data_IF_383237595377
#
_entry.id   IF_383237595377
#
_cell.length_a   1.000
_cell.length_b   1.000
_cell.length_c   1.000
_cell.angle_alpha   90.00
_cell.angle_beta   90.00
_cell.angle_gamma   90.00
#
_symmetry.space_group_name_H-M   'P 1'
#
loop_
_entity.id
_entity.type
_entity.pdbx_description
1 polymer ?
#
# COMPACT_ATOMS: atom_id res chain seq x y z
N UNK A 1 -51.87 -10.12 -1.05
CA UNK A 1 -51.61 -8.71 -0.61
C UNK A 1 -50.51 -9.21 -0.14
N UNK A 2 -49.23 -8.64 -0.33
CA UNK A 2 -47.85 -8.73 0.73
C UNK A 2 -47.95 -7.75 2.19
N UNK A 3 -47.79 -8.36 2.98
CA UNK A 3 -47.66 -8.13 4.53
C UNK A 3 -46.34 -7.05 4.08
N UNK A 4 -46.16 -5.74 4.14
CA UNK A 4 -44.92 -5.27 4.10
C UNK A 4 -45.68 -4.53 5.91
N UNK A 5 -44.41 -5.45 6.42
CA UNK A 5 -44.44 -4.72 8.11
C UNK A 5 -43.63 -3.82 8.18
N UNK A 6 -44.90 -2.46 8.70
CA UNK A 6 -44.12 -1.16 8.96
C UNK A 6 -44.03 -1.51 10.83
N UNK A 7 -43.06 -1.06 11.38
CA UNK A 7 -43.13 -0.92 12.37
C UNK A 7 -42.77 0.05 12.52
N UNK A 8 -42.68 1.42 13.84
CA UNK A 8 -42.34 2.50 14.45
C UNK A 8 -41.10 1.90 15.82
N UNK A 9 -39.82 2.61 15.54
CA UNK A 9 -39.16 2.45 16.47
C UNK A 9 -38.78 4.10 17.05
N UNK A 10 -39.44 4.56 18.26
CA UNK A 10 -39.27 5.47 18.62
C UNK A 10 -37.76 5.69 19.23
N UNK A 11 -36.79 6.10 18.54
CA UNK A 11 -35.75 6.08 19.01
C UNK A 11 -36.33 7.73 19.69
N UNK A 12 -35.75 7.78 21.16
CA UNK A 12 -35.63 9.37 21.87
C UNK A 12 -34.37 10.48 21.43
N UNK A 13 -34.25 10.79 20.31
CA UNK A 13 -33.43 12.43 19.73
C UNK A 13 -34.19 13.67 20.06
N UNK A 14 -33.63 14.46 19.74
CA UNK A 14 -34.76 15.66 20.77
C UNK A 14 -35.02 16.39 19.13
N UNK A 15 -35.45 16.04 17.85
CA UNK A 15 -36.27 15.97 17.04
C UNK A 15 -36.68 15.01 16.07
N UNK A 16 -38.50 15.08 15.75
CA UNK A 16 -39.18 13.85 15.41
C UNK A 16 -39.22 14.12 14.27
N UNK A 17 -38.40 13.19 13.16
CA UNK A 17 -38.35 13.13 11.78
C UNK A 17 -38.83 12.27 11.80
N UNK A 18 -40.16 11.61 11.05
CA UNK A 18 -40.76 10.59 10.46
C UNK A 18 -40.07 10.18 9.26
N UNK A 19 -39.23 9.15 9.66
CA UNK A 19 -38.72 8.34 8.54
C UNK A 19 -39.43 6.70 8.09
N UNK A 20 -39.97 6.66 7.25
CA UNK A 20 -40.34 5.60 7.22
C UNK A 20 -39.32 4.83 6.04
N UNK A 21 -39.24 3.59 6.98
CA UNK A 21 -37.61 3.09 6.54
C UNK A 21 -38.60 1.89 5.71
N UNK A 22 -37.13 1.52 4.96
CA UNK A 22 -37.94 0.11 4.41
C UNK A 22 -36.08 -0.99 4.86
N UNK A 23 -37.04 -2.17 4.99
CA UNK A 23 -35.94 -2.63 6.42
C UNK A 23 -34.55 -3.27 5.32
N UNK A 24 -35.10 -3.69 3.86
CA UNK A 24 -33.35 -4.00 3.10
C UNK A 24 -32.88 -3.11 3.30
N UNK A 25 -33.46 -1.73 2.55
CA UNK A 25 -31.93 -0.64 2.37
C UNK A 25 -31.87 -0.20 3.96
N UNK A 26 -32.35 -0.40 5.39
CA UNK A 26 -31.75 0.10 5.68
C UNK A 26 -30.83 -1.07 6.66
N UNK A 27 -30.72 -2.13 6.05
CA UNK A 27 -29.85 -3.28 6.59
C UNK A 27 -28.70 -3.20 5.82
N UNK A 28 -29.00 -3.03 4.61
CA UNK A 28 -27.60 -2.83 3.76
C UNK A 28 -26.85 -1.50 3.85
N UNK A 29 -27.80 -0.17 4.26
CA UNK A 29 -26.97 0.76 4.73
C UNK A 29 -25.98 0.78 6.41
N UNK A 30 -27.00 0.07 7.16
CA UNK A 30 -25.99 -0.69 8.46
C UNK A 30 -24.83 -1.29 8.28
N UNK A 31 -24.87 -2.24 7.52
CA UNK A 31 -23.65 -2.95 7.23
C UNK A 31 -22.66 -2.35 6.44
N UNK A 32 -23.06 -1.17 5.24
CA UNK A 32 -22.26 -0.81 4.81
C UNK A 32 -21.77 0.20 5.54
N UNK A 33 -22.07 0.47 6.12
CA UNK A 33 -21.63 1.66 7.53
C UNK A 33 -20.58 1.35 8.16
N UNK A 34 -20.84 -0.14 8.64
CA UNK A 34 -20.06 -1.36 9.45
C UNK A 34 -18.73 -1.45 8.91
N UNK A 35 -18.92 -1.84 7.48
CA UNK A 35 -17.92 -1.92 6.94
C UNK A 35 -16.62 -0.84 6.73
N UNK A 36 -17.53 0.53 6.16
CA UNK A 36 -16.48 1.90 6.62
C UNK A 36 -15.96 2.21 7.61
N UNK A 37 -16.54 1.84 8.94
CA UNK A 37 -16.02 2.18 10.00
C UNK A 37 -14.54 0.98 10.37
N UNK A 38 -14.50 -0.26 9.94
CA UNK A 38 -13.90 -0.98 9.96
C UNK A 38 -12.95 -0.80 9.15
N UNK A 39 -12.78 -0.63 7.82
CA UNK A 39 -11.52 -0.48 7.03
C UNK A 39 -10.66 0.96 7.79
N UNK A 40 -11.54 2.17 7.88
CA UNK A 40 -10.75 3.19 8.63
C UNK A 40 -9.99 2.87 10.31
N UNK A 41 -10.53 1.92 10.86
CA UNK A 41 -10.15 1.70 12.31
C UNK A 41 -8.51 0.53 11.47
N UNK A 42 -9.24 -0.08 10.23
CA UNK A 42 -7.56 -1.00 9.95
C UNK A 42 -6.67 -0.24 9.82
N UNK A 43 -6.92 1.08 8.80
CA UNK A 43 -5.69 2.05 7.99
C UNK A 43 -5.29 3.01 9.41
N UNK A 44 -6.34 3.12 10.37
CA UNK A 44 -5.62 4.15 11.73
C UNK A 44 -4.85 3.01 12.34
N UNK A 45 -4.85 1.71 12.24
CA UNK A 45 -4.23 1.04 13.06
C UNK A 45 -2.75 0.79 12.61
N UNK A 46 -2.51 0.61 10.62
CA UNK A 46 -1.74 0.77 10.13
C UNK A 46 -0.92 1.73 10.32
N UNK A 47 -1.29 2.69 10.38
CA UNK A 47 -0.58 4.11 10.28
C UNK A 47 -0.24 4.82 11.59
N UNK A 48 -0.68 3.93 12.68
CA UNK A 48 0.18 3.60 14.06
C UNK A 48 1.32 3.10 14.02
N UNK A 49 1.33 1.65 13.68
CA UNK A 49 2.35 0.98 14.02
C UNK A 49 3.11 0.77 13.10
N UNK A 50 2.85 1.64 11.56
CA UNK A 50 3.93 1.36 10.60
C UNK A 50 4.87 2.32 10.85
N UNK A 51 6.27 1.99 10.39
CA UNK A 51 6.99 2.63 10.50
C UNK A 51 7.27 4.05 9.45
N UNK A 52 6.82 3.99 8.57
CA UNK A 52 6.73 4.87 7.14
C UNK A 52 5.39 4.31 6.18
N UNK A 53 4.99 4.80 5.80
CA UNK A 53 3.89 4.92 4.63
C UNK A 53 3.39 5.47 3.91
N UNK A 54 2.98 5.17 2.75
CA UNK A 54 2.23 6.07 1.46
C UNK A 54 2.38 5.36 0.72
N UNK A 55 1.96 6.38 -0.36
CA UNK A 55 2.31 5.80 -2.16
C UNK A 55 3.02 5.99 -2.69
N UNK A 56 3.00 4.76 -3.51
CA UNK A 56 4.25 4.66 -4.40
C UNK A 56 3.57 4.31 -6.06
N UNK A 57 4.65 4.62 -7.20
CA UNK A 57 4.08 4.23 -8.27
C UNK A 57 5.07 2.79 -8.41
N UNK A 58 5.01 1.43 -8.47
CA UNK A 58 5.91 0.57 -8.18
C UNK A 58 5.93 -0.29 -9.46
N UNK A 59 6.80 -0.96 -10.20
CA UNK A 59 6.65 -2.16 -11.38
C UNK A 59 7.68 -2.67 -10.67
N UNK A 60 7.66 -4.01 -11.08
CA UNK A 60 9.07 -4.61 -11.15
C UNK A 60 9.69 -5.41 -12.27
N UNK A 61 10.45 -5.61 -11.78
CA UNK A 61 11.81 -6.28 -12.65
C UNK A 61 12.67 -7.51 -12.40
N UNK A 62 12.82 -8.82 -13.28
CA UNK A 62 13.83 -9.40 -12.84
C UNK A 62 14.95 -9.23 -13.18
N UNK A 63 16.42 -9.96 -12.41
CA UNK A 63 17.37 -9.33 -13.00
C UNK A 63 17.59 -10.39 -14.14
N UNK A 64 18.00 -10.51 -14.98
CA UNK A 64 18.73 -11.59 -15.50
C UNK A 64 19.85 -12.81 -15.27
N UNK A 65 19.08 -14.06 -15.50
CA UNK A 65 19.85 -15.19 -14.82
C UNK A 65 21.37 -15.02 -15.78
N UNK A 66 22.26 -15.52 -15.04
CA UNK A 66 23.70 -16.00 -15.33
C UNK A 66 23.74 -16.32 -16.60
N UNK A 67 24.06 -16.44 -17.84
CA UNK A 67 24.32 -16.58 -19.35
C UNK A 67 22.45 -16.32 -20.26
N UNK A 68 21.79 -15.78 -19.09
CA UNK A 68 20.46 -15.16 -20.12
C UNK A 68 21.03 -13.58 -20.85
N UNK A 69 20.41 -14.22 -22.34
CA UNK A 69 20.00 -12.55 -22.65
C UNK A 69 19.56 -11.41 -21.80
N UNK A 70 19.50 -10.35 -21.26
CA UNK A 70 18.73 -9.44 -20.82
C UNK A 70 17.49 -9.68 -20.88
N UNK A 71 16.61 -9.46 -19.97
CA UNK A 71 14.76 -9.38 -20.64
C UNK A 71 15.12 -8.30 -20.95
N UNK A 72 14.34 -8.56 -22.08
CA UNK A 72 13.50 -7.43 -23.44
C UNK A 72 12.94 -6.41 -22.88
N UNK A 73 13.75 -5.20 -22.84
CA UNK A 73 13.67 -3.94 -22.39
C UNK A 73 12.27 -3.43 -22.97
N UNK A 74 10.89 -4.04 -22.37
CA UNK A 74 9.73 -3.14 -22.22
C UNK A 74 9.53 -1.65 -22.09
N UNK A 75 10.23 -0.97 -21.79
CA UNK A 75 10.57 0.21 -21.15
C UNK A 75 9.35 1.19 -22.07
N UNK A 76 8.89 1.18 -23.55
CA UNK A 76 8.04 1.74 -24.03
C UNK A 76 6.49 1.53 -23.33
N UNK A 77 6.52 0.20 -22.62
CA UNK A 77 5.40 0.11 -21.59
C UNK A 77 5.24 1.37 -20.63
N UNK A 78 4.58 1.83 -19.97
CA UNK A 78 3.99 2.47 -18.78
C UNK A 78 3.48 1.34 -17.97
N UNK A 79 4.47 0.66 -17.28
CA UNK A 79 3.21 -0.21 -16.28
C UNK A 79 3.58 -0.02 -14.83
N UNK A 80 3.86 1.12 -14.79
CA UNK A 80 3.88 1.76 -13.33
C UNK A 80 2.38 1.50 -12.50
N UNK A 81 2.33 1.23 -11.41
CA UNK A 81 1.30 0.81 -10.87
C UNK A 81 1.48 1.57 -9.30
N UNK A 82 0.65 2.72 -8.91
CA UNK A 82 0.49 2.93 -7.74
C UNK A 82 -0.02 1.79 -6.45
N UNK A 83 0.67 1.93 -5.79
CA UNK A 83 0.44 1.19 -4.45
C UNK A 83 0.45 1.52 -3.37
N UNK A 84 0.01 1.19 -2.00
CA UNK A 84 0.32 1.85 -0.69
C UNK A 84 0.92 1.15 -0.16
N UNK A 85 1.93 1.41 0.23
CA UNK A 85 3.61 0.91 0.94
C UNK A 85 3.82 1.06 1.91
N UNK A 86 3.61 0.23 3.12
CA UNK A 86 4.01 0.13 4.12
C UNK A 86 4.99 -0.27 4.97
N UNK A 87 6.00 0.20 5.35
CA UNK A 87 7.16 -0.76 6.04
C UNK A 87 6.53 -0.66 7.98
N UNK A 88 6.56 -1.76 7.85
CA UNK A 88 6.11 -1.88 9.79
C UNK A 88 7.13 -3.28 9.80
N UNK A 89 7.53 -3.49 11.14
CA UNK A 89 8.64 -3.90 11.84
C UNK A 89 9.40 -4.42 10.93
N UNK A 90 9.78 -5.88 10.44
CA UNK A 90 10.98 -6.17 9.70
C UNK A 90 10.47 -6.63 8.13
N UNK A 91 9.33 -5.92 7.99
CA UNK A 91 8.49 -6.18 6.68
C UNK A 91 8.28 -4.81 5.42
N UNK A 92 8.12 -4.62 4.34
CA UNK A 92 7.79 -3.88 3.57
C UNK A 92 6.11 -4.76 3.12
N UNK A 93 4.79 -4.42 2.92
CA UNK A 93 3.83 -4.16 2.38
C UNK A 93 3.18 -3.69 1.79
N UNK A 94 2.75 -4.45 0.50
CA UNK A 94 2.20 -3.68 -0.72
C UNK A 94 0.64 -3.69 -0.88
N UNK A 95 -0.04 -2.67 -0.66
CA UNK A 95 -1.61 -3.16 -0.84
C UNK A 95 -1.50 -2.23 -2.20
N UNK A 96 -3.53 -2.53 -2.65
CA UNK A 96 -3.71 -1.54 -3.67
C UNK A 96 -4.20 -0.59 -2.90
N UNK A 97 -4.85 -0.96 -2.38
CA UNK A 97 -5.68 0.63 -1.64
C UNK A 97 -4.78 0.80 -0.26
N UNK A 98 -5.20 1.26 -0.13
CA UNK A 98 -4.85 1.86 1.75
C UNK A 98 -5.62 1.19 2.76
N UNK A 99 -7.05 1.32 2.55
CA UNK A 99 -8.34 0.43 2.60
C UNK A 99 -8.69 -0.93 2.53
N UNK A 100 -7.72 -1.49 2.07
CA UNK A 100 -7.61 -2.94 2.09
C UNK A 100 -7.07 -3.90 3.05
N UNK A 101 -7.76 -4.76 3.48
CA UNK A 101 -7.43 -5.14 5.11
C UNK A 101 -6.43 -6.12 4.72
N UNK A 102 -5.78 -6.28 3.58
CA UNK A 102 -5.09 -7.39 3.15
C UNK A 102 -4.06 -7.11 2.23
N UNK A 103 -2.34 -7.20 2.58
CA UNK A 103 -1.40 -6.98 1.09
C UNK A 103 -1.63 -7.70 0.40
N UNK A 104 -1.27 -7.23 -1.04
CA UNK A 104 -1.28 -7.86 -1.98
C UNK A 104 0.30 -8.77 -2.33
N UNK A 105 0.99 -8.27 -1.04
CA UNK A 105 2.42 -8.76 -1.34
C UNK A 105 3.35 -8.55 -0.49
N UNK A 106 4.50 -8.94 0.28
CA UNK A 106 4.83 -8.46 1.44
C UNK A 106 6.56 -8.84 1.07
N UNK A 107 7.50 -8.22 1.50
CA UNK A 107 9.30 -8.61 1.43
C UNK A 107 9.57 -8.21 2.83
N UNK A 108 10.38 -9.71 2.76
CA UNK A 108 11.51 -9.27 4.49
C UNK A 108 12.04 -8.61 3.75
N UNK A 109 12.91 -7.35 5.43
CA UNK A 109 13.87 -6.85 5.17
C UNK A 109 15.05 -7.87 4.84
N UNK A 110 15.11 -8.72 5.56
CA UNK A 110 16.69 -9.60 6.06
C UNK A 110 16.07 -9.97 3.88
N UNK A 111 15.54 -9.88 3.42
CA UNK A 111 15.75 -10.34 1.86
C UNK A 111 16.10 -9.72 1.02
N UNK A 112 16.51 -8.37 1.29
CA UNK A 112 16.35 -7.16 1.04
C UNK A 112 18.03 -6.82 1.02
N UNK A 113 18.67 -6.99 -0.21
CA UNK A 113 20.44 -7.29 -0.79
C UNK A 113 21.11 -5.85 -0.77
N UNK A 114 19.95 -5.10 -1.58
CA UNK A 114 20.69 -3.54 -1.75
C UNK A 114 19.36 -2.63 -2.04
N UNK A 115 19.70 -1.62 -1.72
CA UNK A 115 18.72 -0.40 -1.89
C UNK A 115 19.72 0.36 -2.40
N UNK A 116 18.96 1.62 -4.06
CA UNK A 116 19.54 2.20 -4.65
C UNK A 116 18.72 3.20 -5.10
N UNK A 117 19.53 4.64 -5.47
CA UNK A 117 18.42 5.60 -6.07
C UNK A 117 18.95 5.05 -7.88
N UNK A 118 17.62 5.43 -8.88
CA UNK A 118 17.21 5.26 -10.12
C UNK A 118 17.47 6.64 -10.62
N UNK A 119 17.75 7.02 -11.98
CA UNK A 119 17.40 7.86 -12.53
C UNK A 119 16.29 8.47 -12.56
N UNK A 120 15.70 10.08 -12.76
CA UNK A 120 14.83 10.57 -12.60
C UNK A 120 14.54 10.12 -14.39
N UNK A 121 13.35 10.48 -14.17
CA UNK A 121 12.42 10.37 -15.64
C UNK A 121 10.99 11.23 -15.98
N UNK A 122 10.74 11.38 -16.54
CA UNK A 122 9.34 12.10 -17.37
C UNK A 122 8.89 10.97 -17.51
N UNK A 123 7.04 11.15 -17.27
CA UNK A 123 6.13 10.35 -17.84
C UNK A 123 5.19 11.38 -18.81
N UNK A 124 4.17 10.77 -19.43
CA UNK A 124 3.81 11.28 -20.64
C UNK A 124 2.91 13.00 -19.94
N UNK A 125 2.70 12.61 -18.68
CA UNK A 125 2.11 13.90 -17.75
C UNK A 125 3.41 15.19 -17.84
N UNK A 126 4.33 14.55 -18.72
CA UNK A 126 5.74 15.49 -18.79
C UNK A 126 6.22 16.11 -16.71
N UNK A 127 5.94 15.10 -15.74
CA UNK A 127 5.99 15.46 -14.55
C UNK A 127 7.27 14.86 -14.33
N UNK A 128 8.22 15.58 -14.13
CA UNK A 128 9.61 15.12 -13.20
C UNK A 128 9.77 13.59 -12.12
N UNK A 129 9.75 12.66 -12.65
CA UNK A 129 9.53 11.24 -11.19
C UNK A 129 10.99 11.07 -10.60
N UNK A 130 11.00 11.03 -9.37
CA UNK A 130 11.76 10.77 -8.47
C UNK A 130 12.15 9.25 -8.50
N UNK A 131 12.73 8.27 -8.59
CA UNK A 131 12.86 6.42 -8.40
C UNK A 131 14.20 6.11 -7.27
N UNK A 132 13.95 5.23 -7.03
CA UNK A 132 14.72 4.44 -6.30
C UNK A 132 14.28 3.00 -6.24
N UNK A 133 15.07 1.94 -6.31
CA UNK A 133 14.80 0.68 -5.90
C UNK A 133 14.91 -0.31 -4.97
N UNK A 134 14.65 -1.65 -5.38
CA UNK A 134 14.89 -3.17 -3.65
C UNK A 134 14.89 -3.93 -4.63
N UNK A 135 16.20 -4.39 -4.35
CA UNK A 135 16.86 -5.48 -5.03
C UNK A 135 16.59 -6.18 -4.10
N UNK A 136 15.77 -7.54 -3.98
CA UNK A 136 16.01 -8.80 -2.97
C UNK A 136 16.84 -9.77 -3.89
N UNK A 137 17.24 -11.01 -2.43
CA UNK A 137 18.07 -11.99 -2.71
C UNK A 137 17.39 -13.01 -4.06
N UNK A 138 16.37 -12.94 -4.14
CA UNK A 138 16.04 -13.74 -5.53
C UNK A 138 16.35 -13.23 -6.61
N UNK A 139 16.86 -12.05 -6.83
CA UNK A 139 16.90 -11.25 -8.39
C UNK A 139 15.28 -10.55 -8.86
N UNK A 140 14.58 -10.60 -7.35
CA UNK A 140 13.51 -9.60 -7.78
C UNK A 140 13.79 -8.04 -7.35
N UNK A 141 13.36 -7.34 -8.45
CA UNK A 141 13.80 -5.73 -8.22
C UNK A 141 12.98 -4.97 -7.76
N UNK A 142 12.13 -4.27 -7.55
CA UNK A 142 10.91 -3.51 -6.97
C UNK A 142 11.59 -2.26 -7.58
N UNK A 143 11.19 -1.38 -8.70
CA UNK A 143 11.15 -0.23 -8.65
C UNK A 143 10.49 0.82 -8.29
N UNK A 144 10.14 1.89 -7.76
CA UNK A 144 9.62 2.73 -6.76
C UNK A 144 9.58 4.52 -7.31
N UNK A 145 8.90 4.85 -7.32
CA UNK A 145 8.99 6.32 -7.99
C UNK A 145 7.52 7.02 -7.29
N UNK A 146 8.28 8.59 -6.92
CA UNK A 146 6.78 9.48 -6.33
C UNK A 146 7.14 10.75 -7.48
N UNK A 147 6.73 11.96 -7.72
CA UNK A 147 6.61 12.79 -8.11
C UNK A 147 7.42 14.05 -6.85
N UNK A 148 7.65 13.17 -5.71
CA UNK A 148 8.54 14.25 -4.81
C UNK A 148 9.69 13.56 -4.09
N UNK A 149 10.71 14.30 -4.57
CA UNK A 149 12.24 14.02 -4.20
C UNK A 149 12.24 13.49 -2.53
N UNK A 150 11.89 14.45 -2.07
CA UNK A 150 11.94 14.34 -0.45
C UNK A 150 11.11 13.07 0.11
N UNK A 151 10.39 12.59 -0.56
CA UNK A 151 9.56 11.07 -0.28
C UNK A 151 10.46 10.10 -0.80
N UNK A 152 10.63 10.26 -1.99
CA UNK A 152 12.10 9.34 -1.97
C UNK A 152 13.30 9.25 -1.34
N UNK A 153 13.59 10.47 -0.91
CA UNK A 153 14.75 10.65 0.06
C UNK A 153 14.56 9.83 1.07
N UNK A 154 13.45 10.01 1.86
CA UNK A 154 12.57 9.60 3.35
C UNK A 154 12.98 8.00 3.45
N UNK A 155 12.14 7.72 2.37
CA UNK A 155 12.08 6.41 2.26
C UNK A 155 13.41 5.71 1.92
N UNK A 156 14.37 6.57 1.09
CA UNK A 156 15.67 5.26 0.76
C UNK A 156 16.09 5.78 2.33
N UNK A 157 16.42 6.91 3.41
CA UNK A 157 16.82 6.68 4.30
C UNK A 157 16.39 5.69 5.34
N UNK A 158 14.96 5.61 5.41
CA UNK A 158 14.41 4.92 6.70
C UNK A 158 14.97 3.25 5.89
N UNK A 159 14.93 3.20 4.96
CA UNK A 159 15.04 1.98 4.39
C UNK A 159 16.52 0.95 4.55
N UNK A 160 17.36 2.12 4.68
CA UNK A 160 19.11 1.72 4.57
C UNK A 160 19.29 1.58 6.07
N UNK A 161 18.40 2.38 6.85
CA UNK A 161 18.78 2.73 7.96
C UNK A 161 18.41 1.02 8.91
N UNK A 162 17.25 0.58 8.09
CA UNK A 162 16.57 -0.82 8.99
C UNK A 162 17.72 -1.81 8.42
N UNK A 163 18.42 -2.29 7.03
CA UNK A 163 18.77 -2.94 6.35
C UNK A 163 20.15 -3.00 7.21
N UNK A 164 20.69 -2.20 7.83
CA UNK A 164 21.75 -1.91 8.52
C UNK A 164 21.65 -2.54 9.92
N UNK A 165 20.57 -2.16 10.94
CA UNK A 165 20.19 -2.77 11.98
C UNK A 165 19.85 -4.24 11.82
N UNK A 166 19.49 -4.82 10.94
CA UNK A 166 18.76 -6.55 10.79
C UNK A 166 20.34 -6.89 10.53
N UNK A 167 21.19 -6.59 9.45
CA UNK A 167 22.58 -6.73 9.80
C UNK A 167 23.58 -7.05 10.82
N UNK A 168 23.37 -6.26 11.80
CA UNK A 168 24.18 -5.72 12.97
C UNK A 168 23.54 -7.00 14.58
N UNK A 169 22.26 -6.98 14.41
CA UNK A 169 21.65 -8.43 15.29
C UNK A 169 21.80 -9.70 14.76
N UNK A 170 22.58 -9.56 13.45
CA UNK A 170 23.09 -11.38 13.18
C UNK A 170 24.61 -11.55 13.72
N UNK A 171 24.98 -10.88 13.99
CA UNK A 171 27.01 -10.73 14.32
C UNK A 171 26.75 -10.92 15.94
N UNK A 172 25.78 -10.75 16.61
CA UNK A 172 25.98 -10.98 18.19
C UNK A 172 25.58 -12.74 18.71
N UNK A 173 25.51 -13.64 17.61
CA UNK A 173 24.97 -15.13 18.04
C UNK A 173 26.38 -15.89 17.31
#
# INVERSE_FOLDING_TARGET
MKNQGFYFIFYSLPFPLLVIFNFKKQAIQYVLFLVIVYRLEHVDEILRSARFSGYLYIRTRWTALPGEPPPIDDTDVDDWLPRFVVLHGPCIFYYLLCTDLSPQDSTLLSDIVEVGSLPSFTREDDETRYSFYILTRHGLRYECSSISKIQVDAWLAALKTECKSGSDALSEI
#
